data_IF_803967131699
#
_entry.id   IF_803967131699
#
_cell.length_a   1.000
_cell.length_b   1.000
_cell.length_c   1.000
_cell.angle_alpha   90.00
_cell.angle_beta   90.00
_cell.angle_gamma   90.00
#
_symmetry.space_group_name_H-M   'P 1'
#
loop_
_entity.id
_entity.type
_entity.pdbx_description
1 polymer ?
#
# COMPACT_ATOMS: atom_id res chain seq x y z
N UNK A 1 16.25 -14.36 19.30
CA UNK A 1 15.49 -12.59 19.91
C UNK A 1 14.15 -12.83 19.59
N UNK A 2 13.34 -13.05 20.77
CA UNK A 2 12.09 -13.48 21.00
C UNK A 2 11.09 -12.33 21.90
N UNK A 3 9.95 -12.14 21.80
CA UNK A 3 9.40 -11.45 22.14
C UNK A 3 8.38 -12.37 23.70
N UNK A 4 8.15 -11.76 24.60
CA UNK A 4 8.02 -12.04 26.08
C UNK A 4 6.19 -11.60 25.74
N UNK A 5 4.92 -12.02 26.23
CA UNK A 5 4.05 -11.31 26.58
C UNK A 5 3.59 -11.88 28.22
N UNK A 6 3.48 -10.89 28.78
CA UNK A 6 3.27 -10.98 30.02
C UNK A 6 1.43 -11.01 30.70
N UNK A 7 0.67 -11.12 29.82
CA UNK A 7 -0.82 -11.16 30.37
C UNK A 7 -1.22 -12.51 29.82
N UNK A 8 -2.66 -13.06 30.64
CA UNK A 8 -3.41 -14.19 30.29
C UNK A 8 -3.56 -14.35 28.20
N UNK A 9 -3.22 -15.32 28.07
CA UNK A 9 -3.70 -15.66 26.65
C UNK A 9 -4.13 -16.92 26.45
N UNK A 10 -4.76 -16.99 25.55
CA UNK A 10 -5.60 -18.12 24.96
C UNK A 10 -4.84 -18.99 23.89
N UNK A 11 -4.94 -20.35 23.87
CA UNK A 11 -4.16 -20.83 23.13
C UNK A 11 -4.51 -22.26 22.43
N UNK A 12 -4.35 -22.82 21.84
CA UNK A 12 -4.54 -24.34 21.40
C UNK A 12 -4.34 -25.36 22.28
N UNK A 13 -3.29 -25.33 23.04
CA UNK A 13 -2.78 -25.81 24.39
C UNK A 13 -3.48 -25.47 25.54
N UNK A 14 -4.22 -24.49 25.67
CA UNK A 14 -5.00 -23.79 27.06
C UNK A 14 -4.39 -22.69 27.12
N UNK A 15 -5.07 -21.81 28.20
CA UNK A 15 -4.40 -20.41 28.79
C UNK A 15 -3.39 -20.72 29.68
N UNK A 16 -2.68 -19.85 29.12
CA UNK A 16 -1.05 -18.83 29.33
C UNK A 16 -1.04 -18.32 30.53
N UNK A 17 -0.21 -17.71 31.38
CA UNK A 17 -0.30 -16.41 31.89
C UNK A 17 1.22 -15.48 30.87
N UNK A 18 2.31 -16.16 30.73
CA UNK A 18 3.01 -15.84 29.77
C UNK A 18 3.40 -16.67 28.74
N UNK A 19 3.53 -15.57 27.53
CA UNK A 19 3.89 -16.50 26.12
C UNK A 19 4.91 -15.53 25.53
N UNK A 20 5.62 -16.90 24.83
CA UNK A 20 7.14 -16.07 23.74
C UNK A 20 6.50 -16.49 22.09
N UNK A 21 7.00 -15.36 21.44
CA UNK A 21 6.69 -15.41 19.99
C UNK A 21 8.07 -15.36 19.53
N UNK A 22 8.37 -15.71 18.28
CA UNK A 22 9.67 -15.79 17.44
C UNK A 22 9.25 -15.61 16.35
N UNK A 23 10.20 -15.13 15.44
CA UNK A 23 10.29 -14.97 14.09
C UNK A 23 11.34 -16.47 13.40
N UNK A 24 10.49 -17.46 13.07
CA UNK A 24 10.94 -18.76 12.69
C UNK A 24 12.14 -18.51 11.24
N UNK A 25 10.88 -17.36 10.66
CA UNK A 25 11.44 -17.94 9.16
C UNK A 25 10.90 -16.30 8.60
N UNK A 26 11.40 -16.07 7.55
CA UNK A 26 11.10 -15.46 6.08
C UNK A 26 11.18 -15.18 4.97
N UNK A 27 10.30 -14.31 4.20
CA UNK A 27 10.06 -14.13 2.84
C UNK A 27 9.68 -12.57 2.39
N UNK A 28 10.71 -12.26 1.16
CA UNK A 28 10.77 -10.94 0.64
C UNK A 28 10.80 -11.00 -0.59
N UNK A 29 9.48 -11.21 -0.95
CA UNK A 29 8.87 -10.77 -2.71
C UNK A 29 9.32 -9.25 -3.09
N UNK A 30 9.98 -9.42 -4.28
CA UNK A 30 10.32 -8.43 -5.14
C UNK A 30 9.58 -7.46 -6.07
N UNK A 31 8.27 -8.09 -5.48
CA UNK A 31 6.68 -6.93 -5.48
C UNK A 31 6.19 -6.16 -4.34
N UNK A 32 7.49 -6.32 -3.77
CA UNK A 32 7.38 -5.06 -2.28
C UNK A 32 6.72 -5.54 -1.01
N UNK A 33 6.69 -6.94 -1.07
CA UNK A 33 6.00 -7.35 0.40
C UNK A 33 6.90 -8.42 1.25
N UNK A 34 6.96 -7.86 2.16
CA UNK A 34 7.76 -9.31 3.21
C UNK A 34 6.78 -10.30 4.43
N UNK A 35 6.74 -11.33 4.48
CA UNK A 35 6.09 -12.14 5.25
C UNK A 35 6.85 -12.98 5.85
N UNK A 36 6.33 -13.41 7.42
CA UNK A 36 7.35 -13.38 8.63
C UNK A 36 6.60 -14.16 8.88
N UNK A 37 7.08 -16.07 8.96
CA UNK A 37 6.42 -17.06 10.04
C UNK A 37 6.65 -16.77 11.53
N UNK A 38 5.51 -16.89 12.28
CA UNK A 38 5.18 -16.41 13.32
C UNK A 38 5.71 -18.17 14.05
N UNK A 39 6.05 -17.99 15.40
CA UNK A 39 5.95 -19.05 16.37
C UNK A 39 5.58 -18.76 17.90
N UNK A 40 4.58 -19.23 18.42
CA UNK A 40 4.16 -19.12 19.78
C UNK A 40 4.41 -20.26 20.41
N UNK A 41 5.17 -19.71 21.78
CA UNK A 41 5.45 -20.88 23.13
C UNK A 41 4.60 -20.44 24.22
N UNK A 42 4.15 -21.41 25.08
CA UNK A 42 4.72 -21.29 26.59
C UNK A 42 5.29 -21.24 27.79
N UNK A 43 6.49 -21.75 27.28
CA UNK A 43 7.62 -21.76 28.06
C UNK A 43 8.85 -20.93 27.25
N UNK A 44 9.56 -20.39 27.92
CA UNK A 44 10.89 -20.24 27.26
C UNK A 44 11.85 -21.12 27.01
N UNK A 45 11.53 -22.36 27.75
CA UNK A 45 12.15 -23.64 27.51
C UNK A 45 12.31 -23.99 25.94
N UNK A 46 10.91 -24.11 25.42
CA UNK A 46 10.77 -24.37 23.85
C UNK A 46 10.92 -23.49 23.40
N UNK A 47 11.15 -21.97 23.75
CA UNK A 47 12.01 -20.88 22.32
C UNK A 47 13.11 -21.63 22.17
N UNK A 48 13.91 -21.98 23.14
CA UNK A 48 15.43 -22.48 23.16
C UNK A 48 15.33 -23.74 22.36
N UNK A 49 14.91 -24.62 23.06
CA UNK A 49 15.36 -25.81 22.22
C UNK A 49 15.02 -25.70 20.63
N UNK A 50 16.02 -26.55 19.86
CA UNK A 50 16.49 -26.38 18.32
C UNK A 50 15.16 -27.56 18.09
N UNK A 51 14.07 -26.91 17.38
CA UNK A 51 13.13 -28.11 16.58
C UNK A 51 13.88 -28.91 15.33
N UNK A 52 13.99 -29.71 15.37
CA UNK A 52 14.50 -30.48 14.21
C UNK A 52 13.90 -30.27 13.24
N UNK A 53 12.64 -29.98 13.09
CA UNK A 53 11.52 -30.29 12.08
C UNK A 53 10.71 -28.82 12.02
N UNK A 54 10.93 -28.01 11.19
CA UNK A 54 9.75 -26.38 10.79
C UNK A 54 8.10 -27.72 11.22
N UNK A 55 7.48 -26.80 11.58
CA UNK A 55 6.60 -27.17 11.81
C UNK A 55 5.88 -28.00 12.74
N UNK A 56 6.76 -29.42 13.14
CA UNK A 56 7.07 -30.50 14.14
C UNK A 56 7.49 -30.00 15.72
N UNK A 57 7.35 -29.15 16.10
CA UNK A 57 8.05 -29.02 17.33
C UNK A 57 6.96 -28.49 18.23
N UNK A 58 7.28 -29.96 19.13
CA UNK A 58 5.89 -30.16 20.06
C UNK A 58 5.62 -29.01 21.08
N UNK A 59 6.29 -27.85 21.20
CA UNK A 59 6.11 -27.02 22.40
C UNK A 59 5.19 -25.72 21.24
N UNK A 60 5.25 -25.77 19.97
CA UNK A 60 4.62 -24.23 19.44
C UNK A 60 2.81 -24.47 19.56
N UNK A 61 2.52 -23.49 20.07
CA UNK A 61 0.81 -23.23 20.12
C UNK A 61 0.22 -22.10 19.62
N UNK A 62 -1.07 -22.00 19.21
CA UNK A 62 -1.41 -21.27 18.52
C UNK A 62 -2.37 -20.33 18.79
N UNK A 63 -2.60 -19.24 18.28
CA UNK A 63 -3.36 -17.75 18.94
C UNK A 63 -3.86 -17.13 18.04
N UNK A 64 -5.35 -17.23 17.40
CA UNK A 64 -5.77 -16.60 16.65
C UNK A 64 -5.50 -15.14 16.22
N UNK A 65 -5.48 -14.72 17.45
CA UNK A 65 -5.12 -13.14 17.14
C UNK A 65 -3.32 -12.96 16.54
N UNK A 66 -2.79 -13.76 17.05
CA UNK A 66 -1.42 -12.93 16.80
C UNK A 66 -1.31 -14.23 15.37
N UNK A 67 -1.61 -14.92 15.15
CA UNK A 67 -1.57 -15.72 13.45
C UNK A 67 -0.25 -16.28 13.60
N UNK A 68 -0.08 -17.32 12.73
CA UNK A 68 1.43 -17.72 12.80
C UNK A 68 1.69 -17.35 11.26
N UNK A 69 2.06 -15.77 10.73
CA UNK A 69 2.24 -14.99 10.27
C UNK A 69 2.55 -13.49 10.32
N UNK A 70 3.05 -12.57 9.47
CA UNK A 70 3.19 -11.35 9.57
C UNK A 70 3.60 -10.89 8.62
N UNK A 71 2.55 -10.18 7.88
CA UNK A 71 2.64 -9.62 6.13
C UNK A 71 2.71 -8.20 6.55
N UNK A 72 3.89 -7.68 6.05
CA UNK A 72 4.39 -6.58 5.90
C UNK A 72 4.25 -5.67 3.85
N UNK A 73 3.84 -4.49 4.04
CA UNK A 73 3.65 -3.63 2.64
C UNK A 73 5.04 -3.26 2.46
N UNK A 74 5.93 -3.23 1.79
CA UNK A 74 7.04 -2.62 1.05
C UNK A 74 7.02 -2.16 0.00
N UNK A 75 5.82 -0.55 0.64
CA UNK A 75 5.46 0.32 -1.34
C UNK A 75 5.46 1.75 -0.48
N UNK A 76 5.96 2.73 -1.67
CA UNK A 76 5.99 3.90 -1.50
C UNK A 76 4.81 4.40 -2.78
N UNK A 77 3.97 5.30 -2.44
CA UNK A 77 3.37 5.71 -3.60
C UNK A 77 4.28 6.90 -3.92
N UNK A 78 4.43 6.89 -5.73
CA UNK A 78 5.09 7.70 -6.32
C UNK A 78 4.25 8.71 -7.03
N UNK A 79 4.43 10.09 -7.82
CA UNK A 79 3.95 10.71 -8.28
C UNK A 79 4.58 10.46 -9.71
N UNK A 80 3.63 10.82 -10.86
CA UNK A 80 4.16 9.86 -12.00
C UNK A 80 2.89 10.92 -13.24
N UNK A 81 3.52 12.07 -13.71
CA UNK A 81 3.37 12.95 -14.74
C UNK A 81 2.87 12.23 -16.18
N UNK A 82 1.44 11.68 -16.68
CA UNK A 82 1.15 11.09 -17.97
C UNK A 82 0.57 12.12 -18.82
N UNK A 83 1.02 12.16 -19.96
CA UNK A 83 0.15 12.82 -21.08
C UNK A 83 -1.01 11.50 -21.75
N UNK A 84 -2.36 12.11 -21.24
CA UNK A 84 -3.49 11.58 -21.51
C UNK A 84 -4.60 12.33 -23.02
N UNK A 85 -4.67 11.91 -24.01
CA UNK A 85 -5.26 12.27 -25.18
C UNK A 85 -6.99 12.38 -24.44
N UNK A 86 -7.44 14.22 -24.50
CA UNK A 86 -8.39 14.32 -24.46
C UNK A 86 -9.48 15.30 -25.42
N UNK A 87 -10.78 14.55 -25.55
CA UNK A 87 -11.52 15.95 -25.96
C UNK A 87 -12.17 17.16 -25.21
N UNK A 88 -11.17 18.06 -25.80
CA UNK A 88 -11.12 19.78 -25.03
C UNK A 88 -11.86 20.19 -26.15
N UNK A 89 -13.17 21.58 -25.32
CA UNK A 89 -14.08 21.95 -25.90
C UNK A 89 -13.05 23.50 -26.58
N UNK A 90 -13.00 23.90 -27.81
CA UNK A 90 -11.78 24.82 -28.41
C UNK A 90 -12.75 25.58 -28.88
N UNK A 91 -13.16 26.91 -28.24
CA UNK A 91 -13.23 27.93 -29.28
C UNK A 91 -12.93 28.42 -30.36
N UNK A 92 -13.69 27.69 -31.72
CA UNK A 92 -13.07 27.77 -33.05
C UNK A 92 -13.94 29.35 -33.85
N UNK A 93 -12.78 30.46 -34.22
CA UNK A 93 -13.36 31.65 -35.51
C UNK A 93 -13.61 31.13 -36.41
N UNK A 94 -14.84 31.32 -37.51
CA UNK A 94 -14.76 31.38 -38.89
C UNK A 94 -15.48 32.33 -38.73
N UNK A 95 -15.22 32.45 -40.57
CA UNK A 95 -16.35 33.51 -41.32
C UNK A 95 -17.46 33.47 -41.59
N UNK A 96 -18.70 34.16 -41.47
CA UNK A 96 -19.79 33.51 -42.13
C UNK A 96 -20.39 34.72 -43.32
N UNK A 97 -20.22 34.55 -44.36
CA UNK A 97 -21.29 35.76 -45.00
C UNK A 97 -22.59 35.95 -44.19
N UNK A 98 -22.77 36.67 -44.03
CA UNK A 98 -23.90 37.76 -44.03
C UNK A 98 -24.49 38.64 -44.74
N UNK A 99 -26.11 38.39 -45.61
CA UNK A 99 -26.93 39.41 -45.86
C UNK A 99 -26.57 41.02 -45.51
N UNK A 100 -25.72 41.87 -46.08
CA UNK A 100 -26.17 42.98 -45.62
C UNK A 100 -26.79 44.39 -46.25
N UNK A 101 -26.84 45.28 -45.57
CA UNK A 101 -28.00 46.34 -46.47
C UNK A 101 -27.56 45.88 -47.82
N UNK A 102 -29.04 46.63 -47.89
CA UNK A 102 -28.93 46.97 -49.70
C UNK A 102 -28.68 48.02 -50.23
N UNK A 103 -27.67 47.85 -51.63
CA UNK A 103 -26.85 48.65 -52.14
C UNK A 103 -27.80 50.23 -52.49
N UNK A 104 -27.01 51.13 -53.42
CA UNK A 104 -28.05 52.14 -53.56
C UNK A 104 -28.65 51.93 -54.85
N UNK A 105 -28.45 50.50 -55.28
CA UNK A 105 -29.42 50.08 -56.85
C UNK A 105 -30.46 48.91 -55.86
N UNK A 106 -30.78 49.20 -54.82
CA UNK A 106 -31.79 48.12 -53.61
C UNK A 106 -31.41 46.63 -54.29
N UNK A 107 -29.76 46.46 -54.15
CA UNK A 107 -29.15 44.80 -54.29
C UNK A 107 -28.95 44.59 -52.88
N UNK A 108 -28.70 43.16 -52.05
CA UNK A 108 -27.93 43.36 -50.87
C UNK A 108 -26.59 42.76 -51.04
N UNK A 109 -26.55 43.22 -50.10
CA UNK A 109 -24.87 43.39 -49.94
C UNK A 109 -24.02 42.43 -49.41
N UNK A 110 -22.86 41.79 -49.69
CA UNK A 110 -22.54 40.55 -48.35
C UNK A 110 -21.16 41.14 -47.62
N UNK A 111 -21.34 40.90 -46.44
CA UNK A 111 -20.63 41.34 -44.83
C UNK A 111 -20.08 39.88 -44.49
N UNK A 112 -18.58 39.75 -44.78
CA UNK A 112 -18.32 39.07 -43.52
C UNK A 112 -18.37 39.18 -42.55
N UNK A 113 -18.73 38.39 -41.29
CA UNK A 113 -18.72 38.22 -39.84
C UNK A 113 -18.40 37.33 -39.70
N UNK A 114 -17.30 37.54 -38.65
CA UNK A 114 -16.62 36.32 -37.66
C UNK A 114 -17.33 36.15 -36.88
N UNK A 115 -17.82 34.69 -36.20
CA UNK A 115 -18.72 34.14 -35.40
C UNK A 115 -17.72 33.27 -34.78
N UNK A 116 -17.67 32.49 -33.28
CA UNK A 116 -17.58 31.75 -32.65
C UNK A 116 -18.01 30.41 -32.73
N UNK A 117 -17.61 29.31 -32.57
CA UNK A 117 -18.36 27.90 -32.49
C UNK A 117 -17.10 27.48 -31.47
N UNK A 118 -18.19 26.35 -30.19
CA UNK A 118 -16.99 25.23 -29.70
C UNK A 118 -17.10 24.08 -30.35
N UNK A 119 -15.69 23.66 -30.60
CA UNK A 119 -15.16 22.34 -31.06
C UNK A 119 -14.77 21.74 -30.19
N UNK A 120 -14.53 19.92 -30.38
CA UNK A 120 -14.08 19.09 -29.72
C UNK A 120 -13.11 19.19 -30.26
N UNK A 121 -12.24 19.06 -30.08
CA UNK A 121 -10.34 18.99 -30.19
C UNK A 121 -9.45 17.89 -29.19
N UNK A 122 -9.01 17.24 -30.25
CA UNK A 122 -8.21 16.11 -28.83
C UNK A 122 -6.73 17.22 -28.83
N UNK A 123 -6.20 17.06 -27.36
CA UNK A 123 -5.75 17.37 -27.31
C UNK A 123 -4.56 16.74 -25.84
N UNK A 124 -3.56 17.13 -25.94
CA UNK A 124 -2.76 16.09 -24.93
C UNK A 124 -2.63 17.02 -23.62
N UNK A 125 -3.19 16.45 -22.73
CA UNK A 125 -3.39 16.76 -21.71
C UNK A 125 -2.51 16.27 -20.27
N UNK A 126 -2.04 16.53 -19.42
CA UNK A 126 -0.82 16.14 -18.54
C UNK A 126 -1.49 16.09 -17.56
N UNK A 127 -1.90 14.74 -16.83
CA UNK A 127 -1.97 14.64 -15.43
C UNK A 127 -1.09 13.72 -15.09
N UNK A 128 -1.63 14.18 -13.40
CA UNK A 128 -0.61 13.32 -12.58
C UNK A 128 -1.38 12.12 -11.69
N UNK A 129 -0.48 11.47 -11.81
CA UNK A 129 -1.46 9.70 -11.16
C UNK A 129 -0.47 9.88 -10.11
N UNK A 130 -1.35 8.85 -9.02
CA UNK A 130 -0.14 8.33 -7.70
C UNK A 130 -0.18 7.29 -7.87
N UNK A 131 1.31 6.59 -7.87
CA UNK A 131 1.04 4.85 -8.53
C UNK A 131 1.71 4.37 -7.56
N UNK A 132 1.23 3.20 -6.49
CA UNK A 132 1.81 2.11 -5.77
C UNK A 132 3.17 1.77 -6.32
N UNK A 133 4.50 1.69 -5.81
CA UNK A 133 5.46 0.75 -6.51
C UNK A 133 6.36 -0.04 -5.06
N UNK A 134 6.89 -0.88 -5.59
CA UNK A 134 7.69 -1.67 -4.33
C UNK A 134 8.50 -0.75 -4.11
N UNK A 135 8.75 -0.81 -2.54
CA UNK A 135 9.49 0.18 -2.21
C UNK A 135 10.69 -1.27 -0.95
N UNK A 136 11.98 -1.68 -1.62
CA UNK A 136 12.45 -2.56 -0.56
C UNK A 136 13.46 -1.90 -0.02
N UNK A 137 13.59 -0.69 -0.13
CA UNK A 137 14.90 0.42 0.51
C UNK A 137 14.82 0.70 2.27
N UNK A 138 13.65 0.42 2.81
CA UNK A 138 12.87 0.41 3.84
C UNK A 138 13.73 -1.06 4.42
N UNK A 139 13.77 -1.78 4.14
CA UNK A 139 14.68 -3.12 4.18
C UNK A 139 15.99 -3.32 4.19
N UNK A 140 16.29 -2.09 3.10
CA UNK A 140 18.03 -1.89 3.14
C UNK A 140 18.78 -1.59 4.08
N UNK A 141 19.73 -2.51 4.35
CA UNK A 141 20.88 -2.22 5.86
C UNK A 141 20.18 -1.98 7.29
N UNK A 142 19.02 -2.62 7.08
CA UNK A 142 18.51 -3.64 8.73
C UNK A 142 18.46 -4.54 8.84
N UNK A 143 19.43 -5.42 9.74
CA UNK A 143 18.83 -6.78 9.69
C UNK A 143 16.98 -7.11 9.72
N UNK A 144 16.89 -8.07 8.69
CA UNK A 144 15.60 -8.25 8.23
C UNK A 144 14.74 -9.23 9.79
N UNK A 145 15.76 -9.70 10.32
CA UNK A 145 15.27 -10.35 11.41
C UNK A 145 14.51 -8.90 12.30
N UNK A 146 15.17 -8.24 12.68
CA UNK A 146 15.10 -6.71 13.57
C UNK A 146 13.97 -5.90 12.99
N UNK A 147 13.99 -5.62 11.72
CA UNK A 147 12.87 -5.04 10.72
C UNK A 147 11.44 -5.75 11.33
N UNK A 148 11.58 -7.28 11.56
CA UNK A 148 10.04 -8.06 11.13
C UNK A 148 9.33 -7.93 12.75
N UNK A 149 10.96 -8.09 13.64
CA UNK A 149 10.46 -7.81 15.23
C UNK A 149 10.38 -6.58 15.33
N UNK A 150 10.31 -5.43 14.82
CA UNK A 150 9.96 -3.97 15.10
C UNK A 150 8.41 -4.07 15.01
N UNK A 151 7.85 -4.72 13.73
CA UNK A 151 6.85 -4.54 13.23
C UNK A 151 6.17 -5.28 14.50
N UNK A 152 6.26 -6.37 14.75
CA UNK A 152 5.84 -7.89 15.38
C UNK A 152 5.71 -7.29 16.49
N UNK A 153 6.54 -5.93 17.40
CA UNK A 153 6.34 -6.02 18.51
C UNK A 153 5.14 -4.94 18.50
N UNK A 154 5.18 -4.29 17.77
CA UNK A 154 3.85 -3.16 17.38
C UNK A 154 2.73 -3.67 17.21
N UNK A 155 2.24 -4.98 16.59
CA UNK A 155 1.22 -5.57 16.45
C UNK A 155 1.16 -6.35 17.57
N UNK A 156 1.83 -7.04 18.75
CA UNK A 156 1.74 -7.64 19.73
C UNK A 156 1.13 -6.26 21.16
N UNK A 157 1.70 -5.38 20.77
CA UNK A 157 1.37 -4.22 21.38
C UNK A 157 0.06 -3.95 21.55
N UNK A 158 -0.35 -3.57 20.65
CA UNK A 158 -1.83 -3.21 20.22
C UNK A 158 -2.84 -4.23 20.46
N UNK A 159 -2.49 -5.67 20.32
CA UNK A 159 -3.23 -6.41 21.01
C UNK A 159 -3.61 -6.82 22.36
N UNK A 160 -2.08 -6.50 23.08
CA UNK A 160 -1.76 -6.98 24.53
C UNK A 160 -1.83 -5.70 25.33
N UNK A 161 -1.51 -4.64 24.81
CA UNK A 161 -0.95 -3.35 25.45
C UNK A 161 0.80 -3.19 25.61
N UNK A 162 0.94 -1.95 25.73
CA UNK A 162 2.97 -1.79 25.29
C UNK A 162 3.50 -2.27 27.09
N UNK A 163 2.72 -2.25 27.84
CA UNK A 163 3.39 -2.86 29.31
C UNK A 163 3.49 -4.57 29.07
N UNK A 164 2.40 -5.26 28.60
CA UNK A 164 2.53 -6.76 28.80
C UNK A 164 3.45 -7.50 27.61
N UNK A 165 4.43 -6.44 27.09
CA UNK A 165 5.20 -6.75 25.73
C UNK A 165 6.36 -6.68 25.81
N UNK A 166 7.48 -7.53 26.18
CA UNK A 166 9.03 -7.24 26.60
C UNK A 166 9.79 -8.17 25.29
N UNK A 167 10.65 -7.67 25.87
CA UNK A 167 11.95 -8.48 24.68
C UNK A 167 12.67 -9.15 25.76
N UNK A 168 13.01 -10.29 25.36
CA UNK A 168 13.90 -11.62 25.82
C UNK A 168 14.83 -12.47 24.98
#
# INVERSE_FOLDING_TARGET
MALKITTQIGTDKGITSEAYVRIADYQISKYGSANFRIELFQSEEDVTTPTSYPGMGGGVARNQQIGESLYIALTKQVEETITVKRMVPVQVEFEEEAVGPLDSDGNPTSTTVTRTRTEMQEQDVEETITKTVPDLTSAEGVDVFEFGYGHLKTKLEGLFGADNVVDC
#
